data_IF_408738967861
#
_entry.id   IF_408738967861
#
_cell.length_a   1.000
_cell.length_b   1.000
_cell.length_c   1.000
_cell.angle_alpha   90.00
_cell.angle_beta   90.00
_cell.angle_gamma   90.00
#
_symmetry.space_group_name_H-M   'P 1'
#
loop_
_entity.id
_entity.type
_entity.pdbx_description
1 polymer ?
#
# COMPACT_ATOMS: atom_id res chain seq x y z
N UNK A 1 15.06 27.23 57.57
CA UNK A 1 14.34 26.45 57.28
C UNK A 1 14.98 25.32 57.44
N UNK A 2 14.40 24.35 58.17
CA UNK A 2 15.34 22.96 58.10
C UNK A 2 15.51 22.22 56.97
N UNK A 3 16.89 21.58 57.25
CA UNK A 3 17.85 20.74 55.60
C UNK A 3 16.90 19.86 55.25
N UNK A 4 16.02 19.66 54.80
CA UNK A 4 15.11 18.30 54.05
C UNK A 4 15.87 17.77 53.08
N UNK A 5 16.02 16.56 53.56
CA UNK A 5 16.63 15.44 52.19
C UNK A 5 15.75 15.45 51.34
N UNK A 6 16.37 15.00 49.93
CA UNK A 6 15.63 14.99 48.75
C UNK A 6 14.33 13.95 48.63
N UNK A 7 14.29 12.87 49.45
CA UNK A 7 13.80 11.86 49.68
C UNK A 7 12.58 11.92 51.03
N UNK A 8 12.70 13.17 51.81
CA UNK A 8 11.64 13.66 52.18
C UNK A 8 10.49 14.46 51.79
N UNK A 9 10.80 14.72 50.36
CA UNK A 9 9.78 15.85 49.86
C UNK A 9 8.65 14.69 49.36
N UNK A 10 7.58 15.62 49.12
CA UNK A 10 6.30 15.12 48.47
C UNK A 10 6.66 15.23 46.91
N UNK A 11 6.39 14.05 46.04
CA UNK A 11 6.03 13.25 45.27
C UNK A 11 5.08 14.16 44.14
N UNK A 12 5.80 15.00 43.36
CA UNK A 12 5.03 15.82 42.27
C UNK A 12 4.51 15.14 41.39
N UNK A 13 3.10 15.07 41.55
CA UNK A 13 2.46 14.19 40.70
C UNK A 13 1.92 14.73 39.08
N UNK A 14 2.15 16.30 38.93
CA UNK A 14 1.71 17.18 38.05
C UNK A 14 2.84 18.26 37.68
N UNK A 15 3.27 18.44 36.42
CA UNK A 15 4.80 19.37 36.19
C UNK A 15 3.61 20.47 35.53
N UNK A 16 4.71 21.59 35.90
CA UNK A 16 4.19 23.12 35.12
C UNK A 16 5.10 22.85 34.70
N UNK A 17 5.66 23.76 33.36
CA UNK A 17 6.23 24.22 32.25
C UNK A 17 7.56 24.87 32.89
N UNK A 18 7.39 25.96 34.38
CA UNK A 18 8.12 26.44 35.24
C UNK A 18 8.88 25.63 36.01
N UNK A 19 8.23 24.63 36.53
CA UNK A 19 8.89 23.53 37.61
C UNK A 19 9.98 23.60 37.37
N UNK A 20 11.07 23.06 37.94
CA UNK A 20 12.71 23.40 38.16
C UNK A 20 13.32 21.99 38.76
N UNK A 21 14.63 21.57 37.99
CA UNK A 21 14.73 20.22 38.21
C UNK A 21 16.36 21.42 38.91
N UNK A 22 16.71 20.51 40.04
CA UNK A 22 18.60 21.13 40.16
C UNK A 22 19.16 20.05 39.61
N UNK A 23 20.29 20.83 39.00
CA UNK A 23 21.37 20.12 38.16
C UNK A 23 22.86 20.76 38.95
N UNK A 24 23.61 19.42 38.95
CA UNK A 24 25.11 20.06 39.11
C UNK A 24 26.02 19.68 37.86
N UNK A 25 26.20 21.43 37.77
CA UNK A 25 27.00 21.41 36.20
C UNK A 25 28.28 21.27 36.70
N UNK A 26 28.71 19.83 35.75
CA UNK A 26 30.14 19.35 36.00
C UNK A 26 31.11 19.89 34.89
N UNK A 27 30.80 21.20 34.11
CA UNK A 27 31.63 21.90 33.51
C UNK A 27 32.09 23.06 34.39
N UNK A 28 31.48 23.47 35.56
CA UNK A 28 31.82 24.21 35.94
C UNK A 28 32.69 24.17 37.38
N UNK A 29 33.59 25.09 37.16
CA UNK A 29 34.91 24.86 37.96
C UNK A 29 34.61 25.42 39.61
N UNK A 30 33.55 26.42 39.90
CA UNK A 30 33.52 27.02 41.20
C UNK A 30 32.34 25.86 41.92
N UNK A 31 32.73 25.31 43.06
CA UNK A 31 31.76 24.84 43.78
C UNK A 31 30.38 25.74 44.23
N UNK A 32 30.98 26.86 44.31
CA UNK A 32 29.59 27.86 44.43
C UNK A 32 28.59 28.26 44.11
N UNK A 33 28.79 28.00 42.39
CA UNK A 33 28.23 27.89 41.13
C UNK A 33 27.64 26.66 40.68
N UNK A 34 28.13 25.29 41.10
CA UNK A 34 28.11 24.33 40.46
C UNK A 34 26.24 23.91 40.54
N UNK A 35 26.16 24.29 41.57
CA UNK A 35 24.39 23.95 41.71
C UNK A 35 23.41 25.18 40.92
N UNK A 36 22.86 24.63 40.12
CA UNK A 36 22.34 25.13 39.05
C UNK A 36 21.02 24.65 38.89
N UNK A 37 19.91 25.53 38.68
CA UNK A 37 18.44 24.86 38.02
C UNK A 37 17.93 24.74 36.60
N UNK A 38 17.12 23.92 35.74
CA UNK A 38 16.51 24.16 34.40
C UNK A 38 15.31 24.10 34.98
N UNK A 39 14.58 24.71 34.07
CA UNK A 39 12.88 24.38 33.99
C UNK A 39 13.13 23.37 33.11
N UNK A 40 11.81 22.42 33.34
CA UNK A 40 10.95 21.65 32.71
C UNK A 40 11.28 21.26 31.36
N UNK A 41 10.56 23.06 30.72
CA UNK A 41 10.73 23.10 29.21
C UNK A 41 12.19 23.27 28.74
N UNK A 42 13.14 23.96 29.81
CA UNK A 42 14.32 24.08 28.97
C UNK A 42 15.19 22.76 28.86
N UNK A 43 14.81 21.56 29.83
CA UNK A 43 15.73 20.18 29.81
C UNK A 43 15.27 19.83 28.39
N UNK A 44 14.10 19.62 28.12
CA UNK A 44 13.66 19.25 26.74
C UNK A 44 13.83 20.11 25.43
N UNK A 45 14.18 21.59 25.75
CA UNK A 45 14.35 22.07 24.64
C UNK A 45 15.87 22.35 24.36
N UNK A 46 16.68 22.26 25.62
CA UNK A 46 18.07 22.62 25.21
C UNK A 46 18.89 21.85 25.34
N UNK A 47 18.71 20.23 24.69
CA UNK A 47 19.10 19.51 24.40
C UNK A 47 19.35 18.92 22.70
N UNK A 48 20.84 19.33 22.17
CA UNK A 48 21.20 19.36 21.48
C UNK A 48 20.57 18.28 19.90
N UNK A 49 20.61 17.11 20.76
CA UNK A 49 20.17 15.85 20.60
C UNK A 49 20.10 14.77 21.16
N UNK A 50 18.67 14.92 21.35
CA UNK A 50 17.65 13.56 22.85
C UNK A 50 18.13 11.91 21.87
N UNK A 51 19.19 11.61 21.63
CA UNK A 51 19.00 10.17 21.15
C UNK A 51 18.25 9.69 22.10
N UNK A 52 16.64 9.34 22.61
CA UNK A 52 16.19 8.47 22.99
C UNK A 52 16.42 7.33 22.88
N UNK A 53 16.90 6.01 23.41
CA UNK A 53 17.05 5.11 23.58
C UNK A 53 15.77 4.02 24.13
N UNK A 54 15.15 3.79 23.27
CA UNK A 54 13.84 2.81 24.20
C UNK A 54 13.99 1.15 24.27
N UNK A 55 13.81 0.69 25.16
CA UNK A 55 13.52 -0.73 24.80
C UNK A 55 12.52 -0.98 23.75
N UNK A 56 13.20 -2.55 23.07
CA UNK A 56 12.31 -3.20 21.90
C UNK A 56 11.14 -2.55 21.87
N UNK A 57 10.16 -3.40 23.05
CA UNK A 57 8.78 -3.60 22.96
C UNK A 57 8.67 -5.03 22.46
N UNK A 58 7.33 -4.98 22.40
CA UNK A 58 6.37 -6.03 21.57
C UNK A 58 5.04 -5.65 21.05
N UNK A 59 4.31 -6.30 20.27
CA UNK A 59 3.62 -5.68 19.76
C UNK A 59 1.66 -5.58 20.52
N UNK A 60 2.08 -6.52 21.90
CA UNK A 60 1.40 -6.16 23.07
C UNK A 60 1.62 -5.38 24.08
N UNK A 61 3.01 -4.66 24.11
CA UNK A 61 3.38 -3.53 24.69
C UNK A 61 4.33 -2.49 23.82
N UNK A 62 3.96 -1.99 23.04
CA UNK A 62 5.19 -0.98 22.37
C UNK A 62 6.29 -0.18 23.16
N UNK A 63 6.98 0.54 22.66
CA UNK A 63 8.03 1.07 23.10
C UNK A 63 7.51 2.54 23.60
N UNK A 64 6.63 3.05 22.11
CA UNK A 64 6.22 4.02 22.40
C UNK A 64 4.35 4.18 22.02
N UNK A 65 3.57 4.10 23.24
CA UNK A 65 2.84 3.69 23.36
C UNK A 65 1.49 4.94 23.94
N UNK A 66 0.28 4.86 23.97
CA UNK A 66 -0.98 5.61 24.34
C UNK A 66 -1.28 5.04 25.53
N UNK A 67 -1.38 6.42 26.64
CA UNK A 67 -1.94 5.82 27.96
C UNK A 67 -3.44 5.00 27.69
N UNK A 68 -4.22 5.30 27.15
CA UNK A 68 -5.64 4.48 26.63
C UNK A 68 -5.21 3.52 25.86
N UNK A 69 -4.10 3.31 25.44
CA UNK A 69 -4.33 2.36 24.47
C UNK A 69 -2.93 1.72 24.23
N UNK A 70 -2.81 1.16 25.72
CA UNK A 70 -1.16 0.60 25.82
C UNK A 70 -0.67 -0.83 24.70
N UNK A 71 -1.67 -1.53 23.92
CA UNK A 71 -1.46 -2.29 23.16
C UNK A 71 -1.34 -1.69 21.63
N UNK A 72 -1.29 -0.23 21.36
CA UNK A 72 -1.25 0.19 20.23
C UNK A 72 -0.06 1.40 20.04
N UNK A 73 1.09 1.19 19.48
CA UNK A 73 1.71 2.18 19.33
C UNK A 73 3.36 1.82 17.93
N UNK A 74 4.78 1.93 18.62
CA UNK A 74 5.86 1.47 17.86
C UNK A 74 6.45 0.74 18.86
N UNK A 75 7.54 -0.11 18.11
CA UNK A 75 8.59 -1.04 19.04
C UNK A 75 9.21 -1.51 17.57
N UNK A 76 9.97 -2.13 18.06
CA UNK A 76 11.41 -3.03 17.75
C UNK A 76 10.97 -4.33 17.51
N UNK A 77 10.67 -5.07 16.40
CA UNK A 77 10.12 -6.46 16.35
C UNK A 77 11.61 -7.34 15.93
N UNK A 78 12.71 -6.75 15.61
CA UNK A 78 13.82 -7.28 15.66
C UNK A 78 15.08 -6.25 15.16
N UNK A 79 15.69 -6.74 15.26
CA UNK A 79 17.03 -6.21 14.71
C UNK A 79 16.79 -5.65 13.34
N UNK A 80 17.19 -3.82 13.06
CA UNK A 80 16.66 -3.22 12.19
C UNK A 80 15.55 -3.43 11.32
N UNK A 81 14.61 -3.73 12.39
CA UNK A 81 12.80 -3.91 12.08
C UNK A 81 12.31 -2.59 12.64
N UNK A 82 11.47 -1.84 11.97
CA UNK A 82 10.36 -1.16 12.87
C UNK A 82 8.93 -1.52 12.75
N UNK A 83 8.06 -1.72 13.72
CA UNK A 83 7.05 -2.16 13.71
C UNK A 83 5.81 -1.12 14.50
N UNK A 84 4.54 -0.88 13.89
CA UNK A 84 3.24 -0.63 14.34
C UNK A 84 2.56 -1.71 14.73
N UNK A 85 1.62 -1.52 15.97
CA UNK A 85 1.37 -2.39 16.77
C UNK A 85 -0.15 -1.86 17.23
N UNK A 86 -1.08 -2.14 16.47
CA UNK A 86 -2.59 -2.01 17.11
C UNK A 86 -3.44 -2.75 17.69
N UNK A 87 -4.00 -2.73 19.12
CA UNK A 87 -4.55 -3.67 19.62
C UNK A 87 -4.02 -4.70 19.64
N UNK A 88 -2.91 -4.61 20.08
CA UNK A 88 -1.75 -5.89 20.50
C UNK A 88 -1.52 -7.06 19.25
N UNK A 89 -1.86 -6.57 18.18
CA UNK A 89 -1.36 -6.73 16.94
C UNK A 89 -0.57 -6.69 15.76
N UNK A 90 0.30 -6.87 15.21
CA UNK A 90 1.47 -6.13 14.12
C UNK A 90 0.22 -6.15 12.98
N UNK A 91 0.54 -4.43 12.75
CA UNK A 91 -0.11 -3.93 11.69
C UNK A 91 0.79 -3.66 10.47
N UNK A 92 1.74 -2.77 10.74
CA UNK A 92 3.07 -2.60 9.95
C UNK A 92 4.33 -2.88 10.31
N UNK A 93 4.93 -3.49 9.50
CA UNK A 93 6.65 -4.12 9.79
C UNK A 93 7.05 -3.41 8.13
N UNK A 94 8.49 -2.43 8.78
CA UNK A 94 9.20 -2.16 7.85
C UNK A 94 10.58 -3.34 8.30
N UNK A 95 11.25 -4.11 7.45
CA UNK A 95 12.15 -5.29 7.70
C UNK A 95 13.77 -4.52 6.96
N UNK A 96 14.57 -5.16 7.87
CA UNK A 96 16.43 -4.82 7.47
C UNK A 96 16.30 -4.66 6.29
N UNK A 97 15.33 -5.14 5.30
CA UNK A 97 16.02 -5.17 3.93
C UNK A 97 15.11 -4.44 3.22
N UNK A 98 14.51 -3.46 4.09
CA UNK A 98 13.36 -2.03 3.13
C UNK A 98 12.11 -2.76 2.84
N UNK A 99 11.93 -4.47 3.27
CA UNK A 99 10.81 -4.47 2.62
C UNK A 99 9.47 -3.79 3.96
N UNK A 100 8.51 -3.63 3.61
CA UNK A 100 7.47 -2.95 4.20
C UNK A 100 6.20 -4.08 3.88
N UNK A 101 5.87 -4.84 4.95
CA UNK A 101 4.57 -5.14 5.05
C UNK A 101 3.13 -4.92 5.69
N UNK A 102 2.14 -4.85 5.67
CA UNK A 102 1.19 -3.97 6.00
C UNK A 102 0.34 -5.36 6.25
N UNK A 103 -0.19 -5.36 7.46
CA UNK A 103 -1.14 -7.62 7.94
C UNK A 103 -2.08 -6.93 8.17
N UNK A 104 -3.08 -5.97 7.42
CA UNK A 104 -4.72 -5.98 7.22
C UNK A 104 -4.83 -5.15 5.63
N UNK A 105 -5.82 -4.48 5.32
CA UNK A 105 -6.40 -4.13 4.79
C UNK A 105 -5.63 -2.91 4.16
N UNK A 106 -5.28 -2.35 2.58
CA UNK A 106 -4.56 -1.48 2.28
C UNK A 106 -5.66 -0.40 1.57
N UNK A 107 -6.48 0.65 2.09
CA UNK A 107 -6.90 1.44 1.45
C UNK A 107 -6.62 2.72 1.12
N UNK A 108 -5.83 3.27 -0.34
CA UNK A 108 -5.49 4.03 -0.78
C UNK A 108 -6.80 5.00 -0.89
N UNK A 109 -7.01 6.60 -0.03
CA UNK A 109 -7.82 7.42 -0.89
C UNK A 109 -7.27 8.48 -1.45
N UNK A 110 -7.47 8.76 -2.65
CA UNK A 110 -6.69 9.67 -3.25
C UNK A 110 -7.31 10.13 -5.05
N UNK A 111 -6.91 11.32 -6.14
CA UNK A 111 -6.96 11.71 -7.13
C UNK A 111 -6.25 10.09 -7.50
N UNK A 112 -5.17 10.06 -7.69
CA UNK A 112 -3.98 8.79 -8.30
C UNK A 112 -3.21 8.39 -7.03
N UNK A 113 -2.78 7.11 -7.70
CA UNK A 113 -1.72 6.10 -6.80
C UNK A 113 -1.04 5.64 -7.74
N UNK A 114 0.63 5.78 -7.44
CA UNK A 114 1.65 5.67 -8.62
C UNK A 114 2.17 4.39 -8.23
N UNK A 115 2.49 3.05 -8.65
CA UNK A 115 3.44 2.53 -8.05
C UNK A 115 4.43 2.18 -9.18
N UNK A 116 5.44 2.42 -8.85
CA UNK A 116 7.28 2.62 -10.01
C UNK A 116 7.83 0.91 -9.33
N UNK A 117 7.53 0.23 -9.91
CA UNK A 117 7.72 -1.06 -9.73
C UNK A 117 8.03 -1.87 -11.07
N UNK A 118 8.93 -2.80 -11.65
CA UNK A 118 9.22 -3.63 -12.70
C UNK A 118 8.02 -4.84 -13.08
N UNK A 119 7.73 -4.95 -11.90
CA UNK A 119 6.56 -5.95 -12.26
C UNK A 119 5.40 -5.85 -10.73
N UNK A 120 3.99 -5.79 -10.89
CA UNK A 120 3.16 -6.04 -9.87
C UNK A 120 2.70 -7.37 -10.02
N UNK A 121 2.81 -7.99 -8.78
CA UNK A 121 2.34 -9.57 -8.16
C UNK A 121 0.92 -9.31 -7.67
N UNK A 122 0.26 -10.18 -8.52
CA UNK A 122 -1.17 -10.24 -7.36
C UNK A 122 -1.56 -11.66 -7.76
N UNK A 123 -1.52 -12.46 -6.47
CA UNK A 123 -2.35 -13.44 -5.84
C UNK A 123 -3.73 -13.45 -5.84
N UNK A 124 -4.39 -12.46 -5.64
CA UNK A 124 -5.92 -12.65 -5.88
C UNK A 124 -6.05 -13.57 -7.78
N UNK A 125 -7.67 -14.11 -7.53
CA UNK A 125 -8.60 -13.99 -8.76
C UNK A 125 -8.14 -13.28 -9.52
N UNK A 126 -8.55 -12.09 -9.00
CA UNK A 126 -9.92 -11.48 -9.97
C UNK A 126 -9.11 -9.87 -9.50
N UNK A 127 -8.64 -8.90 -10.78
CA UNK A 127 -8.70 -7.37 -10.63
C UNK A 127 -10.38 -6.89 -11.21
N UNK A 128 -10.41 -6.10 -10.19
CA UNK A 128 -11.44 -5.23 -10.26
C UNK A 128 -11.41 -3.92 -10.07
N UNK A 129 -11.69 -3.19 -11.13
CA UNK A 129 -11.77 -1.88 -12.33
C UNK A 129 -13.10 -1.11 -11.95
N UNK A 130 -13.31 0.23 -11.82
CA UNK A 130 -14.06 0.95 -11.05
C UNK A 130 -15.57 0.33 -10.60
N UNK A 131 -15.02 -0.26 -9.22
CA UNK A 131 -15.69 -0.60 -7.80
C UNK A 131 -16.51 0.07 -7.67
N UNK A 132 -16.63 1.52 -7.55
CA UNK A 132 -17.35 2.87 -7.06
C UNK A 132 -18.46 3.22 -7.96
N UNK A 133 -18.27 2.59 -9.20
CA UNK A 133 -19.55 3.05 -10.13
C UNK A 133 -20.89 1.75 -9.79
N UNK A 134 -21.97 2.36 -10.38
CA UNK A 134 -22.97 2.16 -10.36
C UNK A 134 -24.09 1.92 -11.48
N UNK A 135 -23.35 2.31 -12.11
CA UNK A 135 -23.92 2.25 -14.08
C UNK A 135 -22.81 1.97 -15.16
N UNK A 136 -23.53 1.45 -16.03
CA UNK A 136 -22.22 0.83 -17.05
C UNK A 136 -21.34 2.23 -17.70
N UNK A 137 -21.98 3.80 -17.34
CA UNK A 137 -21.63 4.22 -18.49
C UNK A 137 -20.96 5.18 -17.00
N UNK A 138 -20.73 4.88 -15.96
CA UNK A 138 -20.15 5.39 -14.62
C UNK A 138 -18.53 4.59 -15.08
N UNK A 139 -18.65 3.42 -15.93
CA UNK A 139 -17.41 2.58 -15.84
C UNK A 139 -16.80 2.79 -17.43
N UNK A 140 -17.41 3.72 -18.00
CA UNK A 140 -17.03 3.84 -19.06
C UNK A 140 -15.42 4.32 -19.71
N UNK A 141 -14.94 3.37 -20.03
CA UNK A 141 -13.25 3.82 -20.61
C UNK A 141 -12.30 3.39 -19.74
N UNK A 142 -13.15 2.64 -18.79
CA UNK A 142 -12.49 1.66 -17.66
C UNK A 142 -11.73 0.41 -18.05
N UNK A 143 -10.42 0.28 -17.93
CA UNK A 143 -9.52 -0.83 -18.65
C UNK A 143 -8.40 -1.29 -18.05
N UNK A 144 -7.30 -1.33 -19.32
CA UNK A 144 -6.03 -1.64 -19.26
C UNK A 144 -5.37 -0.59 -20.16
N UNK A 145 -4.47 0.22 -19.81
CA UNK A 145 -3.58 1.34 -20.81
C UNK A 145 -1.74 0.81 -20.95
N UNK A 146 -1.32 0.74 -21.80
CA UNK A 146 0.02 0.74 -21.99
C UNK A 146 0.29 2.10 -23.16
N UNK A 147 1.06 2.83 -22.38
CA UNK A 147 1.82 3.93 -22.54
C UNK A 147 2.74 3.48 -23.28
N UNK A 148 2.56 4.47 -24.66
CA UNK A 148 3.87 4.39 -25.71
C UNK A 148 3.63 5.90 -26.32
N UNK A 149 4.15 6.06 -27.69
CA UNK A 149 4.26 7.16 -28.55
C UNK A 149 2.56 7.68 -28.92
N UNK A 150 1.76 6.66 -28.80
CA UNK A 150 0.32 6.49 -28.67
C UNK A 150 0.15 5.42 -27.81
N UNK A 151 -0.83 5.70 -26.95
CA UNK A 151 -1.61 4.67 -26.37
C UNK A 151 -2.10 3.37 -26.80
N UNK A 152 -2.07 1.88 -25.91
CA UNK A 152 -2.71 0.71 -26.24
C UNK A 152 -3.30 0.37 -25.47
N UNK A 153 -4.71 0.27 -25.49
CA UNK A 153 -5.65 0.34 -24.60
C UNK A 153 -6.79 -1.20 -25.05
N UNK A 154 -7.02 -1.66 -23.59
CA UNK A 154 -8.04 -2.87 -23.85
C UNK A 154 -9.54 -2.11 -22.53
N UNK A 155 -10.39 -1.95 -23.28
CA UNK A 155 -11.18 -0.60 -22.33
C UNK A 155 -12.96 -1.49 -22.43
N UNK A 156 -13.69 -1.48 -21.15
CA UNK A 156 -14.70 -1.40 -21.54
C UNK A 156 -15.34 -0.37 -22.27
N UNK A 157 -16.57 -0.27 -23.41
CA UNK A 157 -16.94 0.53 -23.84
C UNK A 157 -18.82 0.90 -23.90
N UNK A 158 -19.26 1.67 -22.67
CA UNK A 158 -20.47 1.50 -22.93
C UNK A 158 -21.36 1.73 -23.76
N UNK A 159 -21.05 2.87 -24.85
CA UNK A 159 -21.95 3.10 -26.57
C UNK A 159 -21.94 1.79 -27.16
N UNK A 160 -21.24 1.02 -27.32
CA UNK A 160 -20.46 -0.68 -27.83
C UNK A 160 -21.29 -1.82 -26.80
N UNK A 161 -21.58 -1.99 -25.60
CA UNK A 161 -21.54 -2.59 -24.50
C UNK A 161 -20.53 -3.91 -25.05
N UNK A 162 -19.39 -3.56 -24.88
CA UNK A 162 -18.12 -4.17 -25.58
C UNK A 162 -16.72 -3.95 -24.96
N UNK A 163 -16.15 -4.70 -24.54
CA UNK A 163 -14.72 -4.50 -24.40
C UNK A 163 -13.90 -4.25 -25.95
N UNK A 164 -13.36 -2.99 -25.77
CA UNK A 164 -13.01 -3.07 -27.20
C UNK A 164 -11.14 -2.96 -27.40
N UNK A 165 -10.29 -3.30 -28.10
CA UNK A 165 -9.02 -2.76 -28.27
C UNK A 165 -8.98 -2.25 -29.32
N UNK A 166 -7.93 -0.91 -29.31
CA UNK A 166 -7.35 0.23 -30.31
C UNK A 166 -5.99 -0.62 -31.03
N UNK A 167 -5.88 -2.14 -30.77
CA UNK A 167 -5.10 -2.74 -31.19
C UNK A 167 -5.23 -4.16 -31.74
N UNK A 168 -4.59 -4.91 -32.62
CA UNK A 168 -4.70 -5.94 -33.05
C UNK A 168 -4.75 -7.04 -31.59
N UNK A 169 -5.99 -8.09 -31.54
CA UNK A 169 -6.33 -9.46 -30.95
C UNK A 169 -5.04 -10.42 -31.65
N UNK A 170 -3.80 -10.59 -31.17
CA UNK A 170 -3.42 -11.62 -31.88
C UNK A 170 -3.45 -13.15 -30.60
N UNK A 171 -3.30 -14.35 -31.37
CA UNK A 171 -3.52 -15.92 -30.11
C UNK A 171 -2.21 -16.33 -30.90
N UNK A 172 -1.30 -17.29 -30.13
CA UNK A 172 -0.51 -17.63 -30.23
C UNK A 172 -0.39 -18.91 -31.07
N UNK A 173 0.59 -19.46 -31.80
CA UNK A 173 0.07 -21.04 -32.42
C UNK A 173 -0.30 -21.71 -31.84
N UNK A 174 -1.49 -22.18 -32.53
CA UNK A 174 -2.08 -23.47 -31.95
C UNK A 174 -3.03 -23.19 -30.97
N UNK A 175 -3.66 -21.82 -30.24
CA UNK A 175 -4.74 -20.89 -29.82
C UNK A 175 -5.86 -20.99 -31.07
N UNK A 176 -7.04 -20.66 -30.64
CA UNK A 176 -8.09 -20.59 -31.09
C UNK A 176 -8.85 -19.21 -30.80
N UNK A 177 -9.85 -18.88 -31.44
CA UNK A 177 -10.98 -18.49 -30.81
C UNK A 177 -12.30 -19.27 -30.59
N UNK A 178 -12.77 -18.98 -29.16
CA UNK A 178 -13.99 -19.46 -28.82
C UNK A 178 -15.09 -18.53 -28.30
N UNK A 179 -16.38 -19.37 -29.01
CA UNK A 179 -17.90 -18.91 -28.15
C UNK A 179 -18.27 -19.72 -27.27
N UNK A 180 -18.92 -19.63 -26.32
CA UNK A 180 -18.83 -20.65 -24.88
C UNK A 180 -18.34 -22.27 -25.21
N UNK A 181 -16.76 -21.97 -25.24
CA UNK A 181 -16.13 -22.98 -25.55
C UNK A 181 -16.21 -23.79 -26.76
N UNK A 182 -16.94 -23.32 -27.65
CA UNK A 182 -17.01 -23.57 -28.88
C UNK A 182 -15.80 -23.17 -29.93
N UNK A 183 -14.53 -23.96 -30.56
CA UNK A 183 -14.41 -23.27 -31.72
C UNK A 183 -14.29 -22.63 -32.73
N UNK A 184 -14.64 -21.41 -33.15
CA UNK A 184 -14.83 -20.64 -33.86
C UNK A 184 -13.85 -19.64 -35.31
N UNK A 185 -12.83 -19.55 -34.46
CA UNK A 185 -11.83 -18.92 -36.25
C UNK A 185 -10.27 -19.49 -35.21
N UNK A 186 -9.44 -20.71 -36.23
CA UNK A 186 -8.45 -20.65 -35.75
C UNK A 186 -7.32 -19.84 -37.08
N UNK A 187 -6.02 -20.31 -37.22
CA UNK A 187 -5.28 -19.59 -38.40
C UNK A 187 -5.86 -20.12 -39.64
N UNK A 188 -6.40 -20.83 -40.00
CA UNK A 188 -6.66 -21.42 -41.34
C UNK A 188 -8.41 -21.94 -41.69
N UNK A 189 -9.02 -22.12 -40.60
CA UNK A 189 -10.22 -22.63 -40.84
C UNK A 189 -11.29 -21.45 -39.62
N UNK A 190 -12.26 -21.60 -40.60
CA UNK A 190 -13.65 -21.33 -39.51
C UNK A 190 -14.07 -22.63 -38.93
N UNK A 191 -14.86 -22.23 -37.62
CA UNK A 191 -14.80 -23.29 -36.72
C UNK A 191 -16.27 -24.48 -37.61
N UNK A 192 -16.47 -25.30 -37.79
CA UNK A 192 -17.67 -26.55 -38.03
C UNK A 192 -19.29 -25.74 -38.02
N UNK A 193 -18.88 -25.44 -36.29
CA UNK A 193 -20.33 -24.77 -36.00
C UNK A 193 -20.58 -23.62 -36.63
N UNK A 194 -19.93 -23.02 -37.64
CA UNK A 194 -20.57 -21.74 -37.86
C UNK A 194 -21.28 -22.04 -39.29
N UNK A 195 -22.40 -22.24 -39.09
CA UNK A 195 -23.28 -22.84 -40.66
C UNK A 195 -24.12 -21.96 -41.09
N UNK A 196 -23.90 -20.64 -40.71
CA UNK A 196 -24.22 -19.21 -41.48
C UNK A 196 -23.72 -18.57 -42.18
N UNK A 197 -23.09 -17.67 -42.79
CA UNK A 197 -22.34 -16.94 -43.50
C UNK A 197 -22.83 -15.88 -44.32
N UNK A 198 -22.52 -14.63 -44.11
CA UNK A 198 -22.98 -13.51 -44.79
C UNK A 198 -22.13 -12.88 -45.86
N UNK A 199 -21.07 -14.12 -46.17
CA UNK A 199 -20.19 -13.59 -46.89
C UNK A 199 -20.44 -13.76 -48.65
N UNK A 200 -20.17 -12.19 -48.92
CA UNK A 200 -20.84 -12.05 -50.40
C UNK A 200 -19.79 -12.22 -51.45
N UNK A 201 -18.61 -12.26 -51.13
CA UNK A 201 -17.29 -12.83 -51.50
C UNK A 201 -16.60 -13.62 -51.09
N UNK A 202 -15.79 -14.86 -51.87
CA UNK A 202 -15.28 -15.47 -51.21
C UNK A 202 -13.61 -15.13 -52.04
N UNK A 203 -12.51 -15.41 -51.81
CA UNK A 203 -11.57 -15.33 -53.19
C UNK A 203 -11.35 -16.37 -54.02
N UNK A 204 -10.14 -16.72 -55.10
CA UNK A 204 -10.40 -18.18 -55.60
C UNK A 204 -10.81 -19.03 -54.47
N UNK A 205 -11.77 -20.46 -55.26
CA UNK A 205 -12.21 -21.65 -54.44
C UNK A 205 -11.20 -22.42 -55.16
N UNK A 206 -10.22 -22.96 -54.50
CA UNK A 206 -9.92 -24.65 -55.35
C UNK A 206 -10.64 -25.36 -55.32
N UNK A 207 -11.76 -25.81 -54.78
CA UNK A 207 -13.05 -26.55 -54.68
C UNK A 207 -14.24 -25.98 -54.31
N UNK A 208 -15.45 -26.39 -54.26
CA UNK A 208 -16.52 -25.81 -54.02
C UNK A 208 -17.21 -27.06 -54.00
N UNK A 209 -17.68 -27.76 -53.22
CA UNK A 209 -19.11 -28.71 -52.73
C UNK A 209 -20.10 -28.07 -52.09
N UNK A 210 -21.26 -27.97 -53.22
CA UNK A 210 -22.50 -27.70 -52.96
C UNK A 210 -23.16 -28.85 -52.88
N UNK A 211 -23.76 -29.47 -51.55
CA UNK A 211 -24.87 -30.48 -51.26
C UNK A 211 -26.07 -30.07 -51.30
N UNK A 212 -26.93 -30.23 -51.79
CA UNK A 212 -28.20 -29.59 -52.21
C UNK A 212 -28.82 -30.97 -50.89
N UNK A 213 -29.76 -30.03 -50.18
CA UNK A 213 -30.53 -31.39 -49.29
C UNK A 213 -31.96 -31.92 -49.99
#
# INVERSE_FOLDING_TARGET
MANRKITDLTALTTTAVDDVIPIVDISETSNSTKNKKITVQNFFAGTPSLNLKLADGTASAPSIAFTSATSTGLYRSAVNELSIATNGGQAIKVEANNKTTIYGDLVVTGGTTTISSTQIDVTDKNLQLATGNSSDSGADGGGLTVKGSSDKTWNWVDSTDAWTANQHIDVTTGKVFKIAGTTVLNATTLGASIVNSSLTSVGTLGALTVTNA
#
